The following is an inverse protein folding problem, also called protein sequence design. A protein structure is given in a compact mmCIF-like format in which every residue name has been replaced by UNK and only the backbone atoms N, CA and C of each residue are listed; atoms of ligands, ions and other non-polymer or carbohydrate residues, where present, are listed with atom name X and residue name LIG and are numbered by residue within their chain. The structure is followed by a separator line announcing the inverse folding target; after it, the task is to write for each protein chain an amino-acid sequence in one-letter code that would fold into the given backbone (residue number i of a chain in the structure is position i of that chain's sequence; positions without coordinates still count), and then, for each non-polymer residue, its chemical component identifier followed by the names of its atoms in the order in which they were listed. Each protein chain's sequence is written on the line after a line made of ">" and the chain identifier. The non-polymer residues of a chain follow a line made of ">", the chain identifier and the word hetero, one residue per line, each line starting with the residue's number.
data_IF_572091656824
#
_entry.id   IF_572091656824
#
_cell.length_a   1.000
_cell.length_b   1.000
_cell.length_c   1.000
_cell.angle_alpha   90.00
_cell.angle_beta   90.00
_cell.angle_gamma   90.00
#
_symmetry.space_group_name_H-M   'P 1'
#
loop_
_entity.id
_entity.type
_entity.pdbx_description
1 polymer ?
#
# COMPACT_ATOMS: atom_id res chain seq x y z
N UNK A 1 10.77 2.77 -0.41
CA UNK A 1 10.51 4.44 -0.32
C UNK A 1 8.98 4.17 0.57
N UNK A 2 8.97 5.92 0.96
CA UNK A 2 8.11 5.88 2.20
C UNK A 2 7.49 7.33 2.28
N UNK A 3 6.80 7.81 2.84
CA UNK A 3 6.16 8.82 3.31
C UNK A 3 6.03 9.38 4.78
N UNK A 4 6.58 9.91 5.04
CA UNK A 4 6.61 9.94 6.75
C UNK A 4 6.39 11.53 6.99
N UNK A 5 5.11 11.92 7.77
CA UNK A 5 5.07 13.03 8.10
C UNK A 5 5.22 12.90 9.48
N UNK A 6 5.55 14.37 10.43
CA UNK A 6 5.77 14.85 11.82
C UNK A 6 4.74 15.77 12.09
N UNK A 7 4.41 16.21 13.10
CA UNK A 7 3.66 17.44 13.67
C UNK A 7 3.92 18.46 13.18
N UNK A 8 3.04 19.37 12.80
CA UNK A 8 3.31 20.58 12.35
C UNK A 8 2.56 21.72 12.07
N UNK A 9 2.62 23.06 11.10
CA UNK A 9 1.65 23.87 10.94
C UNK A 9 0.87 23.66 9.57
N UNK A 10 0.50 24.58 8.94
CA UNK A 10 -0.15 24.59 7.49
C UNK A 10 0.50 23.51 6.29
N UNK A 11 1.91 24.36 6.41
CA UNK A 11 2.88 23.19 5.35
C UNK A 11 2.64 21.83 5.67
N UNK A 12 2.73 21.14 6.79
CA UNK A 12 3.08 19.70 6.77
C UNK A 12 1.40 19.69 6.40
N UNK A 13 0.04 20.06 7.16
CA UNK A 13 -1.38 19.37 6.79
C UNK A 13 -1.77 19.58 5.40
N UNK A 14 -0.64 20.73 4.48
CA UNK A 14 -1.07 20.45 2.80
C UNK A 14 -0.11 19.87 2.38
N UNK A 15 0.85 18.71 2.71
CA UNK A 15 1.78 17.97 2.49
C UNK A 15 0.69 16.64 2.48
N UNK A 16 0.45 16.41 3.70
CA UNK A 16 -0.51 15.31 4.62
C UNK A 16 -1.71 15.45 3.46
N UNK A 17 -2.09 16.48 3.27
CA UNK A 17 -3.72 16.28 2.69
C UNK A 17 -3.04 15.95 0.69
N UNK A 18 -2.94 16.28 0.34
CA UNK A 18 -1.87 16.02 -1.28
C UNK A 18 -1.51 14.80 -1.17
N UNK A 19 -0.15 13.91 -0.20
CA UNK A 19 0.10 12.70 0.12
C UNK A 19 -1.28 11.82 -0.25
N UNK A 20 -2.12 12.00 0.90
CA UNK A 20 -3.45 11.27 0.60
C UNK A 20 -4.39 11.59 -0.40
N UNK A 21 -4.32 12.61 -1.08
CA UNK A 21 -5.38 12.63 -2.23
C UNK A 21 -4.71 12.24 -3.35
N UNK A 22 -3.18 12.16 -3.19
CA UNK A 22 -2.60 11.64 -4.46
C UNK A 22 -2.46 9.47 -4.43
N UNK A 23 -2.76 9.39 -3.52
CA UNK A 23 -2.81 7.79 -3.20
C UNK A 23 -4.30 7.39 -2.89
N UNK A 24 -5.07 8.38 -2.77
CA UNK A 24 -6.56 8.18 -2.83
C UNK A 24 -7.06 7.55 -4.27
N UNK A 25 -6.40 8.83 -5.20
CA UNK A 25 -6.57 8.79 -6.46
C UNK A 25 -5.45 7.91 -7.10
N UNK A 26 -5.34 7.14 -6.92
CA UNK A 26 -3.87 6.34 -7.63
C UNK A 26 -3.23 6.94 -8.26
N UNK A 27 -2.91 7.93 -8.34
CA UNK A 27 -1.80 9.18 -8.93
C UNK A 27 -0.13 8.97 -8.48
N UNK A 28 -0.01 8.43 -7.27
CA UNK A 28 1.04 8.06 -6.58
C UNK A 28 1.02 6.38 -6.57
N UNK A 29 2.15 5.90 -7.57
CA UNK A 29 2.19 4.60 -6.89
C UNK A 29 1.79 3.77 -5.29
N UNK A 30 1.22 3.28 -5.08
CA UNK A 30 1.42 2.11 -4.04
C UNK A 30 2.67 2.58 -2.70
N UNK A 31 2.38 3.49 -2.38
CA UNK A 31 3.60 3.83 -0.94
C UNK A 31 3.22 4.03 0.36
N UNK A 32 3.70 3.70 1.46
CA UNK A 32 3.48 3.60 2.63
C UNK A 32 3.60 5.19 3.27
N UNK A 33 2.08 5.61 3.97
CA UNK A 33 2.01 7.07 4.43
C UNK A 33 2.43 6.46 6.01
N UNK A 34 2.89 7.06 6.38
CA UNK A 34 3.62 6.91 8.13
C UNK A 34 2.73 8.32 9.01
N UNK A 35 2.48 8.33 9.71
CA UNK A 35 1.82 9.82 10.91
C UNK A 35 2.69 9.62 11.85
N UNK A 36 3.82 10.31 11.79
CA UNK A 36 4.94 9.56 13.02
C UNK A 36 4.98 10.75 14.30
N UNK A 37 4.11 10.53 15.40
CA UNK A 37 3.85 11.50 16.41
C UNK A 37 5.46 11.25 17.61
N UNK A 38 5.55 12.32 18.49
CA UNK A 38 6.06 12.25 19.40
C UNK A 38 5.90 11.43 20.36
N UNK A 39 6.70 10.43 21.29
CA UNK A 39 5.80 9.31 22.34
C UNK A 39 4.98 10.07 23.43
N UNK A 40 3.63 9.23 22.94
CA UNK A 40 2.65 10.14 24.06
C UNK A 40 2.09 11.18 23.66
N UNK A 41 2.52 11.18 22.39
CA UNK A 41 1.67 12.87 21.14
C UNK A 41 0.04 12.17 20.83
N UNK A 42 -0.49 13.26 20.79
CA UNK A 42 -2.06 13.18 20.07
C UNK A 42 -1.90 13.63 18.53
N UNK A 43 -1.16 14.60 18.43
CA UNK A 43 -1.29 15.37 17.40
C UNK A 43 -2.12 14.61 16.05
N UNK A 44 -1.89 13.55 15.65
CA UNK A 44 -2.13 12.76 14.57
C UNK A 44 -3.30 11.94 14.79
N UNK A 45 -3.86 11.42 16.14
CA UNK A 45 -4.80 11.09 16.99
C UNK A 45 -6.21 11.87 16.99
N UNK A 46 -5.56 13.19 17.39
CA UNK A 46 -6.55 13.81 17.02
C UNK A 46 -6.88 14.30 15.66
N UNK A 47 -6.21 14.35 14.85
CA UNK A 47 -6.29 14.54 13.38
C UNK A 47 -6.97 13.78 13.06
N UNK A 48 -6.75 12.44 13.20
CA UNK A 48 -7.50 11.48 12.24
C UNK A 48 -8.98 11.41 13.17
N UNK A 49 -9.28 11.63 14.51
CA UNK A 49 -10.68 11.97 15.04
C UNK A 49 -11.58 12.79 14.11
N UNK A 50 -11.03 14.05 14.17
CA UNK A 50 -11.50 14.67 12.81
C UNK A 50 -11.63 14.09 11.29
N UNK A 51 -10.70 13.36 10.67
CA UNK A 51 -10.73 12.78 9.60
C UNK A 51 -12.06 11.87 9.54
N UNK A 52 -12.25 10.89 10.72
CA UNK A 52 -13.05 10.13 10.80
C UNK A 52 -14.53 10.72 11.52
N UNK A 53 -14.57 11.92 12.04
CA UNK A 53 -15.85 12.59 12.51
C UNK A 53 -16.75 13.70 11.34
N UNK A 54 -15.51 14.19 10.43
CA UNK A 54 -15.96 15.28 10.01
C UNK A 54 -15.94 14.69 8.08
N UNK A 55 -15.41 13.90 8.16
CA UNK A 55 -14.62 13.52 6.56
C UNK A 55 -15.85 12.13 6.06
N UNK A 56 -15.28 10.73 6.93
CA UNK A 56 -15.88 9.51 6.68
C UNK A 56 -17.29 9.39 7.21
N UNK A 57 -17.67 10.40 8.53
CA UNK A 57 -18.97 10.04 9.04
C UNK A 57 -20.20 10.73 7.96
N UNK A 58 -19.51 11.57 7.26
CA UNK A 58 -20.18 12.88 6.64
C UNK A 58 -20.22 12.03 4.91
N UNK A 59 -19.28 11.16 4.92
CA UNK A 59 -19.31 10.07 3.78
C UNK A 59 -18.74 11.01 2.18
N UNK A 60 -17.52 11.60 2.41
CA UNK A 60 -16.13 12.45 1.75
C UNK A 60 -15.44 11.66 1.58
N UNK A 61 -15.07 10.64 2.32
CA UNK A 61 -14.00 9.69 2.33
C UNK A 61 -14.44 8.14 2.06
N UNK A 62 -14.43 7.38 2.08
CA UNK A 62 -14.70 5.63 2.12
C UNK A 62 -13.94 5.55 3.57
N UNK A 63 -14.72 4.93 4.15
CA UNK A 63 -14.12 3.67 5.23
C UNK A 63 -13.12 3.13 5.02
N UNK A 64 -12.80 2.45 4.03
CA UNK A 64 -11.38 2.16 3.67
C UNK A 64 -10.31 3.13 3.75
N UNK A 65 -10.20 3.99 3.80
CA UNK A 65 -9.17 5.37 3.26
C UNK A 65 -8.92 5.02 4.55
N UNK A 66 -8.85 4.85 5.69
CA UNK A 66 -8.22 4.89 6.97
C UNK A 66 -6.95 3.80 6.94
N UNK A 67 -6.93 2.63 5.28
CA UNK A 67 -6.16 2.02 4.99
C UNK A 67 -5.07 2.61 4.76
N UNK A 68 -5.17 3.91 4.20
CA UNK A 68 -3.83 4.86 3.00
C UNK A 68 -3.00 5.06 3.92
N UNK A 69 -2.79 5.35 5.25
CA UNK A 69 -1.96 5.57 6.47
C UNK A 69 -2.17 5.00 7.66
N UNK A 70 -0.75 5.00 8.49
CA UNK A 70 -0.59 4.37 9.61
C UNK A 70 -0.10 5.58 10.45
N UNK A 71 -0.94 5.33 11.71
CA UNK A 71 -0.31 6.77 12.74
C UNK A 71 0.60 5.84 14.02
N UNK A 72 1.42 6.56 14.49
CA UNK A 72 2.03 6.04 15.38
C UNK A 72 3.10 6.76 16.12
N UNK A 73 3.37 6.64 17.67
CA UNK A 73 4.25 7.47 18.35
C UNK A 73 5.81 6.77 18.40
N UNK A 74 6.21 5.87 17.71
CA UNK A 74 7.06 4.86 18.01
C UNK A 74 7.58 5.01 16.70
N UNK A 75 8.85 4.77 16.40
CA UNK A 75 10.06 5.00 15.18
C UNK A 75 10.39 3.91 15.14
N UNK A 76 10.46 2.46 15.81
CA UNK A 76 10.08 1.28 15.53
C UNK A 76 9.47 0.18 15.09
N UNK A 77 8.22 0.92 15.42
CA UNK A 77 6.65 0.44 14.96
C UNK A 77 6.33 1.26 13.07
N UNK A 78 7.11 2.36 13.21
CA UNK A 78 7.00 2.91 11.93
C UNK A 78 7.82 2.57 10.82
N UNK A 79 9.36 2.06 11.36
CA UNK A 79 9.99 0.76 10.34
C UNK A 79 9.66 -0.15 9.95
N UNK A 80 8.95 -0.61 10.89
CA UNK A 80 8.02 -1.54 10.77
C UNK A 80 6.77 -1.73 9.96
N UNK A 81 6.35 -1.13 9.84
CA UNK A 81 5.09 -0.53 9.18
C UNK A 81 6.19 -0.33 7.49
N UNK A 82 7.05 0.62 6.98
CA UNK A 82 7.84 0.45 5.81
C UNK A 82 8.29 -1.02 5.33
N UNK A 83 9.12 -1.15 6.54
CA UNK A 83 9.85 -2.71 6.15
C UNK A 83 8.32 -3.92 5.43
N UNK A 84 7.30 -3.87 6.29
CA UNK A 84 6.50 -4.66 6.07
C UNK A 84 5.62 -4.74 4.93
N UNK A 85 5.46 -3.29 4.87
CA UNK A 85 4.62 -2.70 2.91
C UNK A 85 5.52 -3.52 1.89
N UNK A 86 6.81 -3.62 1.88
CA UNK A 86 7.56 -4.10 1.05
C UNK A 86 8.27 -5.66 1.33
N UNK A 87 7.47 -6.27 2.10
CA UNK A 87 7.82 -7.38 2.47
C UNK A 87 7.57 -8.69 1.45
N UNK A 88 6.88 -8.54 0.60
CA UNK A 88 6.41 -9.43 -0.72
C UNK A 88 5.93 -8.36 -1.83
N UNK A 89 5.77 -7.20 -1.52
CA UNK A 89 5.13 -6.77 -2.51
C UNK A 89 6.71 -5.74 -2.94
N UNK A 90 6.85 -5.92 -4.37
CA UNK A 90 7.97 -5.39 -4.87
C UNK A 90 7.92 -3.56 -5.62
N UNK A 91 6.61 -3.69 -6.22
CA UNK A 91 6.28 -2.56 -7.26
C UNK A 91 4.69 -2.81 -7.76
N UNK A 92 4.33 -2.09 -8.45
CA UNK A 92 2.94 -2.11 -9.38
C UNK A 92 2.87 -0.98 -10.44
N UNK A 93 2.54 -1.97 -11.76
CA UNK A 93 2.16 -0.68 -13.20
C UNK A 93 0.66 -0.90 -13.45
N UNK A 94 0.39 -0.36 -14.61
CA UNK A 94 -0.61 -0.56 -15.91
C UNK A 94 0.25 -0.99 -16.53
N UNK A 95 -0.45 -2.07 -17.11
CA UNK A 95 -0.16 -2.80 -18.82
C UNK A 95 -1.84 -3.17 -19.23
N UNK A 96 -1.17 -1.92 -20.44
CA UNK A 96 -2.92 -1.22 -21.02
C UNK A 96 -3.98 -1.16 -19.78
N UNK A 97 -4.65 -2.33 -19.65
CA UNK A 97 -5.84 -2.12 -18.85
C UNK A 97 -5.91 -3.32 -17.70
N UNK A 98 -5.11 -3.50 -17.18
CA UNK A 98 -4.26 -5.07 -16.28
C UNK A 98 -3.30 -4.25 -14.92
N UNK A 99 -3.69 -3.97 -14.32
CA UNK A 99 -2.68 -4.43 -13.36
C UNK A 99 -2.03 -5.10 -13.00
N UNK A 100 -0.41 -4.83 -12.88
CA UNK A 100 0.56 -5.87 -12.85
C UNK A 100 1.07 -5.71 -11.38
N UNK A 101 0.77 -6.16 -10.36
CA UNK A 101 1.91 -6.66 -9.22
C UNK A 101 2.69 -7.30 -9.17
N UNK A 102 4.01 -6.90 -8.97
CA UNK A 102 5.58 -7.37 -8.68
C UNK A 102 5.62 -7.93 -7.53
N UNK A 103 6.29 -8.93 -7.26
CA UNK A 103 6.16 -9.81 -5.82
C UNK A 103 7.83 -10.13 -5.78
N UNK A 104 8.23 -9.96 -4.50
CA UNK A 104 9.81 -10.36 -3.71
C UNK A 104 9.65 -11.73 -4.00
N UNK A 105 8.69 -12.64 -3.67
CA UNK A 105 8.60 -13.79 -3.65
C UNK A 105 7.41 -14.53 -4.05
N UNK A 106 6.99 -15.80 -4.47
CA UNK A 106 5.93 -16.47 -5.38
C UNK A 106 4.83 -16.70 -3.95
N UNK A 107 3.59 -16.40 -3.99
CA UNK A 107 2.29 -16.99 -3.66
C UNK A 107 1.62 -18.38 -3.97
N UNK A 108 1.75 -19.12 -2.74
CA UNK A 108 1.05 -20.34 -3.02
C UNK A 108 -0.32 -19.91 -3.76
N UNK A 109 -0.96 -21.06 -4.26
CA UNK A 109 -2.44 -21.32 -5.11
C UNK A 109 -3.44 -21.13 -4.19
N UNK A 110 -3.30 -21.73 -2.66
CA UNK A 110 -4.57 -21.16 -1.93
C UNK A 110 -4.53 -19.78 -1.55
N UNK A 111 -3.32 -19.05 -1.11
CA UNK A 111 -3.02 -17.61 -0.58
C UNK A 111 -3.96 -16.54 -1.86
N UNK A 112 -3.61 -16.85 -3.39
CA UNK A 112 -4.00 -16.30 -4.64
C UNK A 112 -5.92 -16.62 -4.78
N UNK A 113 -5.90 -17.80 -3.83
CA UNK A 113 -8.02 -18.04 -4.17
C UNK A 113 -7.90 -17.17 -3.02
N UNK A 114 -7.83 -16.61 -2.10
CA UNK A 114 -8.08 -16.28 -1.00
C UNK A 114 -8.05 -15.10 -1.42
N UNK A 115 -6.97 -14.22 -2.03
CA UNK A 115 -7.34 -13.04 -2.63
C UNK A 115 -8.13 -12.69 -3.58
N UNK A 116 -8.84 -13.98 -4.20
CA UNK A 116 -9.99 -13.78 -4.94
C UNK A 116 -10.99 -13.78 -4.20
N UNK A 117 -11.22 -14.22 -3.26
CA UNK A 117 -12.59 -14.09 -2.61
C UNK A 117 -12.29 -12.62 -1.93
N UNK A 118 -11.24 -12.65 -1.29
CA UNK A 118 -11.08 -11.38 -0.26
C UNK A 118 -11.71 -10.06 -1.03
N UNK A 119 -10.95 -10.03 -2.71
CA UNK A 119 -10.94 -8.67 -3.46
C UNK A 119 -11.45 -8.81 -4.44
N UNK A 120 -12.51 -9.55 -4.74
CA UNK A 120 -13.41 -9.71 -6.38
C UNK A 120 -13.77 -7.75 -6.25
N UNK A 121 -14.42 -7.32 -5.24
CA UNK A 121 -15.31 -6.15 -5.32
C UNK A 121 -14.37 -5.26 -6.41
N UNK A 122 -13.41 -5.30 -5.90
CA UNK A 122 -12.46 -4.75 -6.72
C UNK A 122 -12.08 -4.52 -8.69
N UNK A 123 -12.56 -6.00 -8.96
CA UNK A 123 -12.07 -6.76 -9.69
C UNK A 123 -13.36 -6.11 -11.25
N UNK A 124 -12.85 -5.37 -12.47
CA UNK A 124 -13.88 -5.30 -13.55
C UNK A 124 -14.20 -6.44 -14.17
N UNK A 125 -13.22 -7.22 -14.10
CA UNK A 125 -12.99 -8.57 -14.99
C UNK A 125 -12.57 -9.49 -14.32
N UNK A 126 -12.66 -10.77 -14.69
CA UNK A 126 -11.90 -12.09 -14.43
C UNK A 126 -11.57 -12.11 -13.17
N UNK A 127 -9.99 -13.08 -12.55
CA UNK A 127 -10.19 -12.72 -11.06
C UNK A 127 -8.17 -12.39 -11.30
N UNK A 128 -7.95 -12.70 -9.82
CA UNK A 128 -6.08 -12.24 -9.91
C UNK A 128 -5.98 -13.61 -9.99
N UNK A 129 -4.85 -13.41 -11.16
CA UNK A 129 -3.98 -14.52 -11.46
C UNK A 129 -2.25 -14.47 -11.17
N UNK A 130 -1.57 -15.57 -11.30
CA UNK A 130 -0.29 -15.31 -11.24
C UNK A 130 -0.18 -15.27 -13.29
N UNK A 131 1.38 -14.70 -13.56
CA UNK A 131 1.74 -14.70 -14.49
C UNK A 131 2.79 -14.47 -14.61
N UNK A 132 4.03 -14.58 -15.98
CA UNK A 132 5.13 -14.03 -16.03
C UNK A 132 4.91 -12.76 -16.61
N UNK A 133 6.60 -12.34 -16.91
CA UNK A 133 6.36 -10.91 -17.66
C UNK A 133 5.77 -11.07 -18.58
N UNK A 134 4.74 -9.89 -18.94
CA UNK A 134 4.08 -9.40 -20.00
C UNK A 134 4.82 -9.22 -21.11
N UNK A 135 4.62 -9.00 -22.79
CA UNK A 135 5.56 -8.61 -23.68
C UNK A 135 5.79 -7.41 -23.16
N UNK A 136 4.81 -6.27 -23.11
CA UNK A 136 4.56 -4.97 -22.83
C UNK A 136 5.52 -4.66 -21.66
N UNK A 137 6.15 -5.60 -20.90
CA UNK A 137 6.96 -4.61 -19.60
C UNK A 137 8.39 -4.94 -20.24
N UNK A 138 8.59 -5.38 -21.53
CA UNK A 138 9.94 -5.45 -21.89
C UNK A 138 11.00 -4.16 -22.57
N UNK A 139 12.04 -4.22 -22.66
CA UNK A 139 13.07 -4.70 -21.38
C UNK A 139 12.32 -4.77 -19.91
N UNK A 140 12.35 -5.17 -19.04
CA UNK A 140 12.17 -4.84 -17.83
C UNK A 140 13.62 -5.58 -16.94
N UNK A 141 14.20 -5.08 -15.74
CA UNK A 141 15.32 -5.16 -14.77
C UNK A 141 14.68 -6.37 -14.16
N UNK A 142 12.98 -6.31 -13.62
CA UNK A 142 12.53 -7.25 -12.65
C UNK A 142 11.92 -8.44 -13.64
N UNK A 143 12.05 -8.82 -14.81
CA UNK A 143 11.57 -9.79 -15.74
C UNK A 143 11.19 -11.19 -14.30
N UNK A 144 12.58 -11.40 -14.39
CA UNK A 144 12.17 -12.72 -13.12
C UNK A 144 11.40 -12.69 -11.81
N UNK A 145 10.69 -11.57 -11.51
CA UNK A 145 10.09 -11.42 -10.16
C UNK A 145 8.71 -12.31 -10.63
N UNK A 146 8.48 -12.92 -9.78
CA UNK A 146 6.73 -13.24 -9.70
C UNK A 146 5.48 -12.31 -9.51
N UNK A 147 4.87 -12.41 -10.66
CA UNK A 147 3.26 -11.64 -10.70
C UNK A 147 2.18 -11.96 -10.32
N UNK A 148 1.32 -10.69 -10.26
CA UNK A 148 0.09 -11.23 -9.75
C UNK A 148 -0.59 -10.24 -11.24
N UNK A 149 -1.55 -10.40 -12.37
CA UNK A 149 -2.02 -9.64 -12.81
C UNK A 149 -3.54 -9.50 -13.02
N UNK A 150 -4.35 -8.31 -12.51
CA UNK A 150 -6.14 -8.27 -12.71
C UNK A 150 -6.14 -7.26 -13.61
N UNK A 151 -7.81 -6.99 -13.70
CA UNK A 151 -8.37 -5.97 -14.38
C UNK A 151 -8.90 -4.80 -12.93
N UNK A 152 -7.97 -4.10 -12.15
CA UNK A 152 -8.32 -3.40 -11.26
C UNK A 152 -9.28 -2.40 -11.59
N UNK A 153 -10.81 -1.94 -11.11
CA UNK A 153 -11.46 -1.04 -11.16
C UNK A 153 -11.11 0.47 -11.24
N UNK A 154 -9.65 0.74 -10.89
CA UNK A 154 -8.93 1.97 -10.66
C UNK A 154 -10.15 3.34 -9.82
N UNK A 155 -11.05 2.54 -9.35
CA UNK A 155 -11.52 3.83 -8.09
C UNK A 155 -11.42 3.31 -6.21
N UNK A 156 -11.25 1.62 -6.33
CA UNK A 156 -10.97 1.86 -4.91
C UNK A 156 -9.59 1.35 -4.46
N UNK A 157 -8.86 2.09 -4.52
CA UNK A 157 -7.57 2.46 -3.98
C UNK A 157 -6.84 2.28 -2.66
N UNK A 158 -7.78 2.27 -1.85
CA UNK A 158 -8.12 2.35 -0.39
C UNK A 158 -7.93 0.35 -0.18
N UNK A 159 -8.99 -0.38 -0.71
CA UNK A 159 -8.84 -1.57 -0.67
C UNK A 159 -7.92 -2.02 -1.20
N UNK A 160 -7.12 -2.07 -2.96
CA UNK A 160 -6.06 -1.95 -3.14
C UNK A 160 -5.05 -1.99 -1.84
N UNK A 161 -4.82 -1.54 -1.02
CA UNK A 161 -4.23 -0.98 -0.37
C UNK A 161 -4.02 -2.31 0.58
N UNK A 162 -5.40 -2.92 0.53
CA UNK A 162 -5.69 -3.42 1.95
C UNK A 162 -5.26 -4.88 1.42
N UNK A 163 -5.56 -5.40 -0.13
CA UNK A 163 -4.91 -6.09 -1.08
C UNK A 163 -3.67 -6.56 -0.31
N UNK A 164 -2.34 -4.99 -0.92
CA UNK A 164 -1.19 -5.37 -0.52
C UNK A 164 -1.10 -5.26 0.61
N UNK A 165 -1.65 -5.52 1.86
CA UNK A 165 -1.18 -5.38 3.12
C UNK A 165 -1.42 -6.82 3.41
N UNK A 166 -2.51 -7.32 2.77
CA UNK A 166 -3.01 -9.68 2.88
C UNK A 166 -1.63 -9.83 2.19
N UNK A 167 -1.22 -9.13 0.92
CA UNK A 167 -0.50 -10.07 0.30
C UNK A 167 1.02 -9.84 1.00
N UNK A 168 1.40 -8.86 2.01
CA UNK A 168 2.57 -8.71 3.00
C UNK A 168 2.28 -9.54 3.93
N UNK A 169 1.37 -9.90 4.06
CA UNK A 169 1.75 -10.85 5.56
C UNK A 169 1.01 -12.15 4.70
N UNK A 170 1.52 -12.71 3.71
CA UNK A 170 1.41 -14.02 2.64
C UNK A 170 2.59 -14.10 2.61
N UNK A 171 3.39 -15.35 2.05
CA UNK A 171 4.58 -15.85 1.51
C UNK A 171 5.57 -16.13 2.45
N UNK A 172 6.44 -17.09 1.93
CA UNK A 172 7.63 -17.14 2.57
C UNK A 172 8.60 -15.96 2.45
N UNK A 173 9.25 -15.01 3.58
CA UNK A 173 10.07 -13.95 3.29
C UNK A 173 11.46 -14.68 3.47
N UNK A 174 11.77 -14.39 2.17
CA UNK A 174 13.14 -14.20 2.73
C UNK A 174 13.98 -13.07 3.04
N UNK A 175 14.56 -13.49 4.44
CA UNK A 175 15.16 -12.40 5.52
C UNK A 175 16.25 -11.61 4.15
N UNK A 176 15.36 -10.69 4.30
CA UNK A 176 16.11 -9.04 3.62
C UNK A 176 17.61 -9.19 4.66
N UNK A 177 18.85 -8.51 3.88
CA UNK A 177 19.78 -8.65 4.03
C UNK A 177 20.42 -7.26 4.97
N UNK A 178 20.37 -7.35 6.29
CA UNK A 178 21.53 -6.27 7.06
C UNK A 178 21.57 -4.84 6.80
N UNK A 179 21.65 -3.79 6.98
CA UNK A 179 21.13 -2.39 6.95
C UNK A 179 22.81 -1.63 7.34
N UNK A 180 23.19 -1.18 6.10
CA UNK A 180 24.47 -0.75 5.98
C UNK A 180 25.06 -0.13 7.15
N UNK A 181 24.36 1.11 7.72
CA UNK A 181 24.25 1.98 9.03
C UNK A 181 24.84 1.54 10.18
N UNK A 182 24.44 -0.25 10.32
CA UNK A 182 25.05 -0.84 11.75
C UNK A 182 26.57 -1.24 11.56
N UNK A 183 27.16 -0.38 12.00
CA UNK A 183 28.66 -0.12 12.07
C UNK A 183 28.91 0.77 13.71
#
# INVERSE_FOLDING_TARGET
>A
DALTLFPGGFGTQDEAFESLTLCQTGRLEPTPLVLIDKPGGTYWKDWDAYIQKHLMQRGLISPEDSSLYTITDNLDVAYETINRFYRVYHSSRYVRDQFVIRLKSELSDPEVEQLNQDFSDILVQGRIEKSQVLPEELPDETAELPRLVFYFNRRDVSRLYQLLATINHMGVSQESTTHPELK
#
